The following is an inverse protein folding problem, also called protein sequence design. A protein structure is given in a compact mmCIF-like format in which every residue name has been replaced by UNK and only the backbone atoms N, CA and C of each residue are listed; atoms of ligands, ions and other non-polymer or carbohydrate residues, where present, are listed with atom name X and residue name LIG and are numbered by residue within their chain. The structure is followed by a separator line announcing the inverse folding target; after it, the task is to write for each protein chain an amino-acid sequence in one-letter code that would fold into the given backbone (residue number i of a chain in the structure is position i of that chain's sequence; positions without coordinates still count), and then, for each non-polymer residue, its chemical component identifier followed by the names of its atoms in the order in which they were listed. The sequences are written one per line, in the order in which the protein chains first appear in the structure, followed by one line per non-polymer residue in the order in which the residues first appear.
data_IF_788414782906
#
_entry.id   IF_788414782906
#
_cell.length_a   1.000
_cell.length_b   1.000
_cell.length_c   1.000
_cell.angle_alpha   90.00
_cell.angle_beta   90.00
_cell.angle_gamma   90.00
#
_symmetry.space_group_name_H-M   'P 1'
#
loop_
_entity.id
_entity.type
_entity.pdbx_description
1 polymer ?
#
# COMPACT_ATOMS: atom_id res chain seq x y z
N UNK A 1 -12.58 -6.17 1.00
CA UNK A 1 -11.07 -6.10 1.82
C UNK A 1 -10.78 -6.25 3.33
N UNK A 2 -11.99 -4.99 3.89
CA UNK A 2 -11.23 -5.24 5.95
C UNK A 2 -11.77 -6.32 5.88
N UNK A 3 -12.94 -7.01 5.92
CA UNK A 3 -13.30 -8.31 6.30
C UNK A 3 -12.63 -9.74 5.93
N UNK A 4 -11.87 -9.65 4.56
CA UNK A 4 -10.77 -10.74 4.29
C UNK A 4 -9.51 -10.48 5.04
N UNK A 5 -8.79 -9.22 5.64
CA UNK A 5 -7.99 -8.97 6.20
C UNK A 5 -8.15 -9.29 7.78
N UNK A 6 -9.28 -9.09 8.40
CA UNK A 6 -9.98 -9.39 9.54
C UNK A 6 -9.83 -10.97 9.76
N UNK A 7 -10.26 -11.72 8.75
CA UNK A 7 -10.39 -13.09 8.80
C UNK A 7 -8.64 -13.86 8.79
N UNK A 8 -8.33 -13.25 8.30
CA UNK A 8 -6.80 -13.55 7.50
C UNK A 8 -6.24 -13.57 8.82
N UNK A 9 -6.33 -12.44 10.35
CA UNK A 9 -5.72 -12.03 11.04
C UNK A 9 -6.35 -12.95 12.18
N UNK A 10 -7.77 -13.74 12.05
CA UNK A 10 -8.21 -14.53 13.13
C UNK A 10 -7.98 -15.84 13.21
N UNK A 11 -7.31 -16.48 12.09
CA UNK A 11 -7.05 -17.26 11.68
C UNK A 11 -5.66 -18.12 11.82
N UNK A 12 -4.88 -16.89 12.05
CA UNK A 12 -3.60 -16.60 12.51
C UNK A 12 -3.44 -16.53 14.38
N UNK A 13 -4.81 -16.26 14.77
CA UNK A 13 -4.59 -15.51 16.19
C UNK A 13 -3.71 -14.27 16.16
N UNK A 14 -3.73 -13.13 15.51
CA UNK A 14 -2.95 -11.85 15.23
C UNK A 14 -4.50 -11.38 15.42
N UNK A 15 -5.65 -11.53 15.34
CA UNK A 15 -6.39 -10.07 15.61
C UNK A 15 -6.50 -8.95 16.22
N UNK A 16 -5.37 -8.95 17.03
CA UNK A 16 -4.69 -7.84 18.14
C UNK A 16 -3.87 -6.87 17.08
N UNK A 17 -3.59 -7.14 15.89
CA UNK A 17 -3.09 -6.34 15.17
C UNK A 17 -3.65 -5.96 13.75
N UNK A 18 -5.18 -6.07 13.67
CA UNK A 18 -6.02 -5.73 12.72
C UNK A 18 -6.21 -3.96 12.55
N UNK A 19 -6.12 -3.58 13.78
CA UNK A 19 -6.01 -1.92 13.66
C UNK A 19 -4.81 -1.13 13.34
N UNK A 20 -3.48 -1.91 13.35
CA UNK A 20 -2.55 -1.06 13.04
C UNK A 20 -2.83 -1.42 11.44
N UNK A 21 -2.66 -2.49 10.85
CA UNK A 21 -3.17 -2.72 9.08
C UNK A 21 -4.03 -1.61 8.79
N UNK A 22 -5.39 -1.85 9.52
CA UNK A 22 -6.39 -0.99 9.37
C UNK A 22 -6.35 0.53 9.14
N UNK A 23 -5.58 1.17 10.50
CA UNK A 23 -4.72 2.56 10.76
C UNK A 23 -4.45 3.03 9.40
N UNK A 24 -3.29 2.11 9.25
CA UNK A 24 -1.98 2.34 8.30
C UNK A 24 -2.79 2.65 7.02
N UNK A 25 -4.04 1.76 6.24
CA UNK A 25 -4.72 2.08 5.06
C UNK A 25 -4.13 0.55 4.55
N UNK A 26 -3.46 -0.39 5.03
CA UNK A 26 -3.10 -1.52 4.59
C UNK A 26 -4.57 -2.04 4.16
N UNK A 27 -4.43 -2.42 3.02
CA UNK A 27 -5.44 -4.02 2.08
C UNK A 27 -4.79 -5.23 1.61
N UNK A 28 -5.56 -6.14 1.85
CA UNK A 28 -5.07 -7.53 1.17
C UNK A 28 -3.69 -7.31 0.09
N UNK A 29 -3.81 -6.93 -1.20
CA UNK A 29 -3.10 -6.97 -2.47
C UNK A 29 -2.10 -6.14 -1.79
N UNK A 30 -1.69 -5.19 -1.36
CA UNK A 30 -0.73 -4.68 -0.33
C UNK A 30 0.12 -5.26 0.44
N UNK A 31 -0.47 -5.82 1.36
CA UNK A 31 -0.32 -6.92 2.74
C UNK A 31 0.65 -7.48 1.81
N UNK A 32 0.59 -8.33 0.33
CA UNK A 32 0.72 -9.46 -0.17
C UNK A 32 2.56 -8.79 -0.44
N UNK A 33 2.63 -7.67 -0.24
CA UNK A 33 4.02 -7.15 -0.84
C UNK A 33 5.10 -6.35 0.22
N UNK A 34 4.51 -6.94 1.38
CA UNK A 34 4.83 -6.22 2.86
C UNK A 34 6.27 -7.09 3.18
N UNK A 35 7.27 -5.88 3.80
CA UNK A 35 8.68 -6.53 3.84
C UNK A 35 8.65 -6.15 5.67
N UNK A 36 9.52 -7.05 6.67
CA UNK A 36 9.53 -6.72 7.78
C UNK A 36 9.52 -5.18 8.44
N UNK A 37 10.68 -4.25 7.45
CA UNK A 37 10.25 -3.05 7.88
C UNK A 37 8.81 -2.36 8.00
N UNK A 38 8.25 -2.80 7.17
CA UNK A 38 6.56 -2.11 6.97
C UNK A 38 5.68 -3.04 8.11
N UNK A 39 6.19 -4.01 8.61
CA UNK A 39 5.24 -4.34 9.98
C UNK A 39 6.03 -3.32 11.55
N UNK A 40 7.40 -3.33 11.23
CA UNK A 40 7.41 -3.00 12.49
C UNK A 40 6.82 -1.28 12.26
N UNK A 41 6.93 -0.41 10.93
CA UNK A 41 6.68 0.85 11.06
C UNK A 41 4.97 0.73 11.46
N UNK A 42 4.53 -0.12 11.66
CA UNK A 42 3.15 -0.23 11.52
C UNK A 42 2.60 -0.77 12.78
N UNK A 43 3.54 -0.96 13.80
CA UNK A 43 3.64 -0.87 15.07
C UNK A 43 3.91 -2.93 15.50
N UNK A 44 4.07 -3.32 14.43
CA UNK A 44 4.38 -4.80 14.93
C UNK A 44 5.71 -4.98 15.40
N UNK A 45 6.30 -4.85 16.49
CA UNK A 45 7.34 -4.37 16.84
C UNK A 45 8.00 -6.38 17.70
N UNK A 46 7.12 -6.80 17.99
CA UNK A 46 7.54 -8.45 18.46
C UNK A 46 8.35 -9.14 17.40
N UNK A 47 9.81 -9.50 17.76
CA UNK A 47 10.05 -10.17 16.53
C UNK A 47 9.87 -11.77 15.86
N UNK A 48 9.22 -12.40 17.25
CA UNK A 48 8.62 -13.80 16.68
C UNK A 48 7.25 -13.28 15.71
N UNK A 49 6.65 -12.34 15.95
CA UNK A 49 5.41 -11.95 15.32
C UNK A 49 5.72 -11.49 14.38
N UNK A 50 6.59 -10.69 13.89
CA UNK A 50 6.87 -10.57 12.63
C UNK A 50 7.45 -11.65 11.73
N UNK A 51 8.38 -12.50 12.12
CA UNK A 51 8.29 -14.01 11.56
C UNK A 51 7.39 -14.23 11.50
N UNK A 52 6.78 -14.55 11.34
CA UNK A 52 5.51 -15.42 11.76
C UNK A 52 4.46 -14.68 10.59
N UNK A 53 4.51 -13.59 10.55
CA UNK A 53 3.59 -12.65 9.50
C UNK A 53 3.76 -12.58 8.31
N UNK A 54 5.29 -12.23 8.41
CA UNK A 54 6.35 -12.31 7.02
C UNK A 54 5.87 -13.87 6.17
N UNK A 55 5.96 -15.03 7.43
CA UNK A 55 5.89 -16.01 6.57
C UNK A 55 4.37 -16.54 5.99
N UNK A 56 3.79 -16.05 6.61
CA UNK A 56 1.93 -15.68 6.11
C UNK A 56 1.99 -15.17 4.97
N UNK A 57 2.27 -13.43 5.32
CA UNK A 57 2.56 -12.93 3.57
C UNK A 57 3.11 -13.60 2.70
N UNK A 58 4.64 -14.44 2.91
CA UNK A 58 4.72 -15.38 0.91
C UNK A 58 4.29 -16.38 1.19
N UNK A 59 3.04 -16.63 1.67
CA UNK A 59 1.84 -17.73 1.72
C UNK A 59 1.00 -17.06 0.91
N UNK A 60 0.26 -16.04 0.77
CA UNK A 60 -0.54 -15.14 0.36
C UNK A 60 -0.47 -15.37 -1.15
N UNK A 61 -1.73 -16.53 -1.76
CA UNK A 61 -1.43 -16.45 -3.65
C UNK A 61 -2.37 -15.33 -4.06
N UNK A 62 -2.23 -14.18 -3.96
CA UNK A 62 -2.78 -12.92 -4.21
C UNK A 62 -1.56 -11.69 -5.18
N UNK A 63 -2.61 -11.35 -6.01
CA UNK A 63 -1.75 -10.26 -7.17
C UNK A 63 -1.44 -9.03 -5.92
N UNK A 64 -0.45 -7.97 -6.57
CA UNK A 64 -0.36 -6.63 -5.70
C UNK A 64 -1.14 -5.82 -6.16
N UNK A 65 -2.39 -5.62 -7.24
CA UNK A 65 -3.51 -5.35 -7.47
C UNK A 65 -2.86 -4.06 -8.15
N UNK A 66 -1.76 -4.20 -8.63
CA UNK A 66 -0.98 -2.99 -9.66
C UNK A 66 -1.45 -3.28 -10.96
N UNK A 67 -2.11 -2.13 -11.94
CA UNK A 67 -2.26 -2.41 -13.20
C UNK A 67 -0.75 -2.61 -14.16
N UNK A 68 -0.47 -3.35 -14.80
CA UNK A 68 0.41 -3.63 -15.92
C UNK A 68 0.66 -3.22 -17.38
N UNK A 69 -0.24 -1.82 -17.09
CA UNK A 69 -0.36 -0.85 -18.17
C UNK A 69 -0.16 -0.12 -17.95
N UNK A 70 -0.15 1.44 -19.01
CA UNK A 70 0.35 2.92 -18.47
C UNK A 70 -1.14 3.21 -18.77
N UNK A 71 -1.64 3.95 -17.72
CA UNK A 71 -3.20 4.46 -17.46
C UNK A 71 -3.42 5.91 -18.26
N UNK A 72 -4.45 6.22 -18.93
CA UNK A 72 -4.91 7.19 -19.36
C UNK A 72 -4.44 8.50 -18.69
N UNK A 73 -4.80 8.60 -17.48
CA UNK A 73 -4.11 9.44 -16.95
C UNK A 73 -4.68 9.55 -15.16
N UNK A 74 -3.96 10.79 -14.27
CA UNK A 74 -3.35 10.24 -12.97
C UNK A 74 -4.95 9.95 -12.34
N UNK A 75 -6.67 10.22 -13.06
CA UNK A 75 -7.71 9.88 -12.03
C UNK A 75 -7.83 8.50 -12.13
N UNK A 76 -7.66 7.97 -13.51
CA UNK A 76 -7.58 6.63 -13.93
C UNK A 76 -6.74 5.54 -13.32
N UNK A 77 -5.75 6.30 -12.97
CA UNK A 77 -4.70 5.60 -12.39
C UNK A 77 -4.82 5.15 -10.36
N UNK A 78 -5.51 6.78 -10.15
CA UNK A 78 -5.74 6.38 -8.55
C UNK A 78 -6.69 5.68 -8.57
N UNK A 79 -7.75 5.73 -9.50
CA UNK A 79 -8.88 4.80 -9.42
C UNK A 79 -8.61 3.00 -9.41
N UNK A 80 -7.86 2.93 -10.41
CA UNK A 80 -7.42 1.20 -10.43
C UNK A 80 -6.83 1.26 -9.24
N UNK A 81 -5.94 1.73 -8.32
CA UNK A 81 -5.26 1.90 -6.81
C UNK A 81 -6.31 1.70 -5.84
N UNK A 82 -7.92 2.47 -5.94
CA UNK A 82 -8.45 2.37 -5.05
C UNK A 82 -7.99 3.86 -4.27
N UNK A 83 -7.05 4.55 -4.61
CA UNK A 83 -6.61 5.45 -3.76
C UNK A 83 -7.44 7.21 -4.67
N UNK A 84 -8.56 7.34 -5.51
CA UNK A 84 -9.06 8.60 -5.94
C UNK A 84 -9.48 9.56 -5.10
N UNK A 85 -9.40 9.51 -3.87
CA UNK A 85 -9.14 10.41 -3.05
C UNK A 85 -8.18 11.39 -2.74
N UNK A 86 -6.82 11.07 -3.62
CA UNK A 86 -5.96 11.78 -3.11
C UNK A 86 -5.44 12.13 -4.67
N UNK A 87 -6.14 12.41 -5.64
CA UNK A 87 -6.39 13.23 -6.86
C UNK A 87 -5.84 14.73 -6.55
N UNK A 88 -7.07 15.28 -5.77
CA UNK A 88 -7.20 16.51 -5.44
C UNK A 88 -5.57 16.89 -4.71
N UNK A 89 -4.84 16.23 -3.77
CA UNK A 89 -4.36 16.05 -3.29
C UNK A 89 -2.27 16.33 -4.33
N UNK A 90 -2.64 15.43 -5.04
CA UNK A 90 -1.37 15.18 -6.10
C UNK A 90 -1.39 16.65 -7.14
N UNK A 91 -2.64 17.05 -7.66
CA UNK A 91 -3.00 17.60 -8.49
C UNK A 91 -2.72 19.57 -8.05
N UNK A 92 -2.99 19.82 -6.70
CA UNK A 92 -2.07 21.32 -6.21
C UNK A 92 -0.82 21.09 -5.91
N UNK A 93 -0.47 20.13 -6.03
CA UNK A 93 1.24 19.52 -5.89
C UNK A 93 1.66 19.30 -7.35
N UNK A 94 1.36 19.86 -8.14
CA UNK A 94 1.27 19.80 -9.58
C UNK A 94 1.83 18.49 -10.28
N UNK A 95 1.62 17.49 -9.16
CA UNK A 95 1.67 15.87 -9.76
C UNK A 95 0.06 15.52 -10.92
N UNK A 96 0.10 16.24 -12.29
CA UNK A 96 -1.01 16.09 -13.22
C UNK A 96 -1.04 15.03 -14.06
N UNK A 97 -0.43 14.66 -14.43
CA UNK A 97 -0.20 13.32 -15.07
C UNK A 97 0.92 12.02 -14.52
N UNK A 98 0.81 11.01 -15.45
CA UNK A 98 1.46 9.84 -14.93
C UNK A 98 3.02 9.99 -15.12
N UNK A 99 3.48 11.02 -16.11
CA UNK A 99 4.87 11.36 -16.24
C UNK A 99 5.53 11.83 -14.82
N UNK A 100 4.74 12.65 -14.02
CA UNK A 100 5.04 13.67 -13.60
C UNK A 100 5.21 12.63 -11.68
N UNK A 101 4.02 11.81 -11.67
CA UNK A 101 3.69 11.22 -10.37
C UNK A 101 5.01 9.79 -10.60
N UNK A 102 5.53 9.38 -11.65
CA UNK A 102 6.78 8.53 -11.44
C UNK A 102 7.88 9.33 -10.65
N UNK A 103 7.84 10.65 -10.59
CA UNK A 103 8.91 11.47 -9.55
C UNK A 103 9.01 10.63 -8.17
N UNK A 104 7.66 10.92 -7.85
CA UNK A 104 7.31 10.97 -6.65
C UNK A 104 8.04 10.24 -5.67
N UNK A 105 8.44 10.09 -4.21
CA UNK A 105 9.36 9.95 -3.69
C UNK A 105 8.68 9.87 -2.46
N UNK A 106 8.71 8.51 -1.07
CA UNK A 106 8.45 7.95 0.03
C UNK A 106 7.98 9.34 0.75
N UNK A 107 9.39 10.33 0.91
CA UNK A 107 9.09 11.24 1.81
C UNK A 107 8.63 12.48 0.67
N UNK A 108 7.99 12.71 -0.31
CA UNK A 108 7.09 13.70 -0.81
C UNK A 108 5.44 13.05 -0.59
N UNK A 109 5.15 12.22 -0.49
CA UNK A 109 3.82 11.75 -0.12
C UNK A 109 3.28 11.95 1.27
N UNK A 110 4.55 11.93 2.45
CA UNK A 110 4.19 12.25 3.86
C UNK A 110 4.05 13.85 3.72
N UNK A 111 5.14 14.49 3.01
CA UNK A 111 5.11 16.37 2.83
C UNK A 111 3.94 16.42 2.40
N UNK A 112 3.04 16.08 1.61
CA UNK A 112 1.64 16.34 0.45
C UNK A 112 0.79 15.80 1.51
N UNK A 113 0.50 15.16 2.58
CA UNK A 113 -0.50 14.57 3.43
C UNK A 113 -1.00 13.47 3.44
N UNK A 114 -0.12 12.33 2.31
CA UNK A 114 -0.62 11.53 2.37
C UNK A 114 0.19 9.98 3.47
N UNK A 115 -0.39 10.37 4.93
CA UNK A 115 0.20 9.62 5.81
C UNK A 115 -0.11 8.32 5.78
N UNK A 116 -1.22 7.84 5.52
CA UNK A 116 -1.21 6.18 5.55
C UNK A 116 -0.35 5.30 4.91
N UNK A 117 0.96 4.32 5.80
CA UNK A 117 1.57 4.01 5.09
C UNK A 117 1.16 2.87 4.34
N UNK A 118 0.11 2.11 4.46
CA UNK A 118 -0.05 1.40 3.10
C UNK A 118 -0.46 1.73 2.14
N UNK A 119 -1.39 2.98 1.72
CA UNK A 119 -1.54 3.91 0.94
C UNK A 119 -0.37 4.43 0.29
N UNK A 120 1.27 5.16 1.32
CA UNK A 120 2.20 5.21 0.45
C UNK A 120 2.79 4.17 0.35
N UNK A 121 3.36 2.71 0.57
CA UNK A 121 3.53 1.88 -0.63
C UNK A 121 2.80 1.21 -0.90
N UNK A 122 1.57 1.53 -1.83
CA UNK A 122 0.78 1.27 -2.57
C UNK A 122 0.81 1.78 -3.98
N UNK A 123 1.13 3.43 -3.84
CA UNK A 123 1.60 3.97 -4.67
C UNK A 123 2.98 3.78 -5.00
N UNK A 124 4.13 3.64 -4.06
CA UNK A 124 4.98 3.42 -4.42
C UNK A 124 5.59 2.41 -5.16
N UNK A 125 4.73 1.58 -4.67
CA UNK A 125 4.78 -0.26 -6.02
C UNK A 125 4.18 0.39 -7.38
N UNK A 126 3.25 1.27 -7.32
CA UNK A 126 2.49 1.28 -8.59
C UNK A 126 3.27 2.17 -9.61
N UNK A 127 4.22 3.36 -9.01
CA UNK A 127 5.34 4.10 -9.34
C UNK A 127 6.11 2.95 -10.26
N UNK A 128 6.93 1.93 -9.67
CA UNK A 128 8.05 1.44 -9.86
C UNK A 128 7.64 0.22 -10.66
N UNK A 129 6.18 0.01 -10.86
CA UNK A 129 5.41 -0.84 -12.36
C UNK A 129 5.63 0.61 -13.32
N UNK A 130 5.41 1.55 -13.05
CA UNK A 130 4.67 2.16 -14.31
C UNK A 130 6.29 2.38 -15.08
N UNK A 131 8.04 2.35 -13.95
CA UNK A 131 9.25 2.56 -14.43
C UNK A 131 9.65 1.94 -15.33
N UNK A 132 8.77 0.16 -15.52
CA UNK A 132 9.38 -0.71 -16.14
C UNK A 132 8.53 -1.00 -17.16
N UNK A 133 7.29 0.00 -17.61
CA UNK A 133 6.53 -0.36 -18.88
C UNK A 133 6.44 0.71 -19.95
#
# INVERSE_FOLDING_TARGET
DHEVLHAWLHDLRYEEYYSNFQQAGYDMPTISRMTPEDLTAIGITKPSHRKRLKAEIARLNIGDGIPDFKPNDLMEWLHLLGLGQYYDTLIRQEYDDIEYVTGITWEDLEEIGIKKLGHQKKIILAIERLKRI
#
